data_IF_751084529090
#
_entry.id   IF_751084529090
#
_cell.length_a   1.000
_cell.length_b   1.000
_cell.length_c   1.000
_cell.angle_alpha   90.00
_cell.angle_beta   90.00
_cell.angle_gamma   90.00
#
_symmetry.space_group_name_H-M   'P 1'
#
loop_
_entity.id
_entity.type
_entity.pdbx_description
1 polymer ?
#
# COMPACT_ATOMS: atom_id res chain seq x y z
N UNK A 1 29.45 31.86 -2.85
CA UNK A 1 30.51 30.67 -3.04
C UNK A 1 31.25 29.88 -4.60
N UNK A 2 32.57 30.17 -4.60
CA UNK A 2 32.85 30.38 -6.25
C UNK A 2 32.79 28.71 -6.66
N UNK A 3 32.36 28.97 -8.05
CA UNK A 3 32.16 27.61 -8.94
C UNK A 3 33.24 26.97 -9.61
N UNK A 4 34.08 26.14 -9.26
CA UNK A 4 35.42 25.55 -10.50
C UNK A 4 35.28 25.51 -11.45
N UNK A 5 35.69 26.49 -12.20
CA UNK A 5 35.54 26.75 -13.90
C UNK A 5 36.27 26.03 -14.12
N UNK A 6 37.41 25.15 -14.09
CA UNK A 6 38.84 24.44 -14.64
C UNK A 6 39.02 23.24 -14.38
N UNK A 7 39.43 22.10 -15.04
CA UNK A 7 40.06 20.69 -14.39
C UNK A 7 41.62 20.94 -15.10
N UNK A 8 42.09 20.64 -13.87
CA UNK A 8 43.64 20.58 -14.24
C UNK A 8 44.09 19.49 -14.29
N UNK A 9 44.65 18.54 -15.74
CA UNK A 9 45.38 17.36 -15.79
C UNK A 9 46.59 16.90 -15.10
N UNK A 10 46.62 15.72 -15.16
CA UNK A 10 48.31 15.58 -14.55
C UNK A 10 49.16 15.56 -15.87
N UNK A 11 48.67 16.23 -17.01
CA UNK A 11 49.63 16.36 -18.26
C UNK A 11 49.70 18.04 -18.25
N UNK A 12 49.32 18.50 -17.31
CA UNK A 12 49.40 20.05 -17.26
C UNK A 12 48.01 21.07 -18.48
N UNK A 13 47.31 19.75 -18.64
CA UNK A 13 46.04 20.28 -19.65
C UNK A 13 45.28 21.30 -18.80
N UNK A 14 44.82 22.26 -19.09
CA UNK A 14 43.40 23.03 -18.34
C UNK A 14 42.16 23.01 -19.33
N UNK A 15 41.04 22.26 -19.15
CA UNK A 15 39.82 22.30 -19.75
C UNK A 15 38.83 22.81 -18.78
N UNK A 16 37.97 24.06 -19.35
CA UNK A 16 36.69 24.01 -18.88
C UNK A 16 35.58 23.29 -18.07
N UNK A 17 35.16 23.17 -17.21
CA UNK A 17 34.05 22.58 -16.18
C UNK A 17 33.02 22.53 -17.33
N UNK A 18 32.05 21.27 -18.10
CA UNK A 18 31.08 22.07 -19.30
C UNK A 18 29.89 22.35 -17.94
N UNK A 19 28.94 23.08 -17.85
CA UNK A 19 27.71 23.37 -17.00
C UNK A 19 26.90 22.06 -17.31
N UNK A 20 26.83 21.07 -16.50
CA UNK A 20 25.91 19.94 -16.27
C UNK A 20 24.61 20.44 -16.07
N UNK A 21 24.17 21.32 -15.19
CA UNK A 21 23.08 22.23 -14.90
C UNK A 21 21.86 21.86 -15.77
N UNK A 22 21.81 21.89 -16.73
CA UNK A 22 20.78 21.60 -17.48
C UNK A 22 20.23 19.94 -17.88
N UNK A 23 21.43 19.63 -17.40
CA UNK A 23 20.99 17.67 -17.74
C UNK A 23 20.42 17.36 -16.95
N UNK A 24 21.01 17.89 -15.14
CA UNK A 24 20.68 17.47 -13.92
C UNK A 24 19.38 18.35 -13.13
N UNK A 25 18.74 18.68 -14.25
CA UNK A 25 17.52 20.07 -13.33
C UNK A 25 16.58 18.62 -13.36
N UNK A 26 15.77 18.50 -12.16
CA UNK A 26 14.48 18.10 -11.79
C UNK A 26 13.78 18.51 -12.64
N UNK A 27 12.68 17.88 -13.46
CA UNK A 27 11.61 18.67 -13.70
C UNK A 27 10.06 17.75 -13.30
N UNK A 28 9.33 18.49 -13.11
CA UNK A 28 7.81 18.27 -11.97
C UNK A 28 7.31 16.77 -12.54
N UNK A 29 7.39 16.49 -13.60
CA UNK A 29 6.98 15.15 -14.30
C UNK A 29 8.16 14.29 -13.29
N UNK A 30 9.24 14.14 -13.47
CA UNK A 30 10.16 13.12 -12.43
C UNK A 30 10.06 13.74 -10.96
N UNK A 31 10.09 14.66 -10.48
CA UNK A 31 9.58 15.15 -9.22
C UNK A 31 8.23 13.86 -8.69
N UNK A 32 6.84 14.17 -9.81
CA UNK A 32 5.69 13.25 -9.53
C UNK A 32 6.21 11.88 -9.52
N UNK A 33 7.16 11.46 -10.80
CA UNK A 33 7.00 10.12 -10.62
C UNK A 33 8.15 9.26 -9.47
N UNK A 34 9.04 10.42 -9.09
CA UNK A 34 9.71 10.19 -7.90
C UNK A 34 8.75 9.64 -6.60
N UNK A 35 7.87 11.23 -6.24
CA UNK A 35 7.20 11.04 -4.67
C UNK A 35 5.82 9.85 -4.84
N UNK A 36 5.21 9.44 -6.44
CA UNK A 36 3.92 8.37 -6.53
C UNK A 36 4.97 7.14 -6.19
N UNK A 37 5.93 7.03 -6.96
CA UNK A 37 6.51 4.94 -6.75
C UNK A 37 7.01 5.14 -5.31
N UNK A 38 7.68 5.91 -4.75
CA UNK A 38 7.82 5.74 -3.48
C UNK A 38 7.17 5.73 -2.46
N UNK A 39 6.30 6.80 -2.31
CA UNK A 39 4.83 6.31 -1.54
C UNK A 39 3.69 5.17 -1.95
N UNK A 40 4.05 4.71 -3.02
CA UNK A 40 3.15 3.18 -3.54
C UNK A 40 4.08 2.32 -3.06
N UNK A 41 5.65 2.65 -3.29
CA UNK A 41 6.49 1.12 -3.10
C UNK A 41 6.21 1.12 -1.47
N UNK A 42 6.66 2.74 -0.75
CA UNK A 42 6.74 2.30 0.87
C UNK A 42 5.30 1.76 0.87
N UNK A 43 4.37 1.75 0.56
CA UNK A 43 2.60 1.56 0.94
C UNK A 43 2.47 0.18 0.80
N UNK A 44 3.16 -0.53 -0.60
CA UNK A 44 2.72 -1.78 -0.52
C UNK A 44 4.21 -2.57 -0.58
N UNK A 45 5.18 -2.11 -0.63
CA UNK A 45 6.71 -2.92 0.02
C UNK A 45 6.21 -3.04 2.01
N UNK A 46 6.34 -1.64 2.17
CA UNK A 46 6.43 -1.46 3.54
C UNK A 46 5.01 -2.31 4.50
N UNK A 47 3.59 -1.83 4.28
CA UNK A 47 2.26 -2.57 4.33
C UNK A 47 1.64 -3.70 4.14
N UNK A 48 1.47 -3.78 2.71
CA UNK A 48 1.22 -5.39 2.09
C UNK A 48 2.13 -6.46 2.66
N UNK A 49 3.27 -6.15 2.41
CA UNK A 49 4.55 -6.85 2.95
C UNK A 49 4.23 -7.56 4.43
N UNK A 50 4.66 -6.51 5.18
CA UNK A 50 4.03 -6.50 6.80
C UNK A 50 2.97 -6.85 6.89
N UNK A 51 1.52 -6.97 6.32
CA UNK A 51 0.74 -7.79 6.87
C UNK A 51 0.48 -8.97 6.32
N UNK A 52 1.64 -9.60 5.10
CA UNK A 52 1.23 -10.95 4.91
C UNK A 52 2.26 -11.62 5.63
N UNK A 53 3.29 -11.18 6.17
CA UNK A 53 4.34 -11.73 6.94
C UNK A 53 3.64 -11.90 8.10
N UNK A 54 3.11 -11.24 8.44
CA UNK A 54 2.40 -11.20 10.17
C UNK A 54 1.72 -11.74 10.31
N UNK A 55 0.46 -12.25 8.89
CA UNK A 55 -0.15 -12.89 9.20
C UNK A 55 0.53 -14.68 8.78
N UNK A 56 1.29 -14.49 8.00
CA UNK A 56 2.07 -15.54 7.71
C UNK A 56 2.81 -16.50 8.98
N UNK A 57 3.35 -15.38 9.93
CA UNK A 57 3.61 -15.72 11.65
C UNK A 57 2.50 -16.30 12.55
N UNK A 58 1.59 -15.04 12.10
CA UNK A 58 -0.07 -15.57 13.17
C UNK A 58 -0.04 -16.99 13.30
N UNK A 59 -0.44 -17.04 11.15
CA UNK A 59 -0.95 -18.68 11.11
C UNK A 59 0.05 -19.95 11.65
N UNK A 60 1.50 -19.39 11.31
CA UNK A 60 2.37 -20.42 12.29
C UNK A 60 2.07 -20.39 13.73
N UNK A 61 1.70 -19.67 14.49
CA UNK A 61 2.15 -19.30 15.69
C UNK A 61 0.33 -20.13 16.50
N UNK A 62 -0.75 -20.17 15.56
CA UNK A 62 -1.78 -20.54 15.96
C UNK A 62 -2.02 -22.10 15.87
N UNK A 63 -1.18 -22.48 14.37
CA UNK A 63 -0.81 -23.76 14.08
C UNK A 63 -0.14 -25.01 14.97
N UNK A 64 0.75 -23.98 15.88
CA UNK A 64 1.63 -24.97 16.87
C UNK A 64 0.59 -25.40 18.04
N UNK A 65 -0.48 -24.68 18.52
CA UNK A 65 -0.91 -24.59 19.96
C UNK A 65 -2.62 -25.22 19.49
N UNK A 66 -3.07 -26.24 19.43
CA UNK A 66 -4.02 -27.08 18.86
C UNK A 66 -5.01 -26.61 19.57
N UNK A 67 -5.53 -26.09 20.97
CA UNK A 67 -6.53 -26.13 21.83
C UNK A 67 -6.97 -23.98 21.28
N UNK A 68 -5.72 -23.62 20.74
CA UNK A 68 -6.52 -21.90 20.45
C UNK A 68 -6.59 -22.08 18.76
N UNK A 69 -6.00 -23.28 18.14
CA UNK A 69 -7.01 -23.36 16.86
C UNK A 69 -8.15 -23.82 16.88
N UNK A 70 -8.65 -24.51 18.04
CA UNK A 70 -10.34 -25.28 18.15
C UNK A 70 -11.15 -23.67 18.56
N UNK A 71 -10.38 -23.26 19.36
CA UNK A 71 -11.13 -21.80 19.81
C UNK A 71 -11.36 -20.56 18.55
N UNK A 72 -10.28 -20.46 17.93
CA UNK A 72 -10.89 -19.66 16.78
C UNK A 72 -11.25 -20.21 16.23
N UNK A 73 -11.55 -21.77 15.40
CA UNK A 73 -12.53 -22.41 14.25
C UNK A 73 -13.96 -22.10 15.32
N UNK A 74 -14.13 -22.48 16.02
CA UNK A 74 -15.34 -22.51 16.86
C UNK A 74 -15.78 -20.55 16.39
N UNK A 75 -15.13 -20.20 16.91
CA UNK A 75 -15.56 -18.78 16.93
C UNK A 75 -15.75 -18.11 15.52
N UNK A 76 -14.79 -18.90 14.65
CA UNK A 76 -15.18 -18.37 13.21
C UNK A 76 -16.50 -18.89 12.54
N UNK A 77 -17.00 -20.15 13.05
CA UNK A 77 -18.17 -20.53 12.61
C UNK A 77 -19.27 -20.20 12.99
N UNK A 78 -19.24 -19.65 14.76
CA UNK A 78 -20.43 -18.18 15.10
C UNK A 78 -20.37 -17.19 14.43
N UNK A 79 -19.59 -16.78 13.92
CA UNK A 79 -19.37 -15.68 13.22
C UNK A 79 -20.28 -15.39 11.96
N UNK A 80 -19.11 -16.77 10.99
CA UNK A 80 -20.22 -16.99 9.63
C UNK A 80 -21.55 -17.15 10.18
N UNK A 81 -22.10 -17.72 10.91
CA UNK A 81 -23.86 -18.03 11.34
C UNK A 81 -24.41 -16.90 11.52
N UNK A 82 -23.43 -16.24 12.54
CA UNK A 82 -23.93 -14.63 12.19
C UNK A 82 -24.55 -13.85 11.36
N UNK A 83 -23.17 -13.71 10.19
CA UNK A 83 -22.67 -13.05 9.03
C UNK A 83 -24.48 -13.42 7.82
N UNK A 84 -24.60 -14.84 7.74
CA UNK A 84 -25.46 -15.19 7.32
C UNK A 84 -26.72 -15.13 7.62
N UNK A 85 -26.97 -15.22 8.91
CA UNK A 85 -28.19 -14.40 9.59
C UNK A 85 -28.82 -13.16 9.18
N UNK A 86 -28.03 -12.12 9.17
CA UNK A 86 -27.73 -10.95 8.62
C UNK A 86 -28.46 -11.13 7.66
N UNK A 87 -27.54 -11.35 6.85
CA UNK A 87 -27.86 -11.53 5.21
C UNK A 87 -29.33 -12.00 5.11
N UNK A 88 -30.15 -13.20 5.82
CA UNK A 88 -31.06 -13.53 5.41
C UNK A 88 -32.47 -12.13 6.20
N UNK A 89 -32.12 -11.70 7.11
CA UNK A 89 -32.89 -10.69 7.78
C UNK A 89 -32.83 -9.51 6.91
N UNK A 90 -31.77 -9.11 5.98
CA UNK A 90 -31.31 -8.28 4.96
C UNK A 90 -32.18 -8.20 3.64
N UNK A 91 -32.42 -10.10 3.04
CA UNK A 91 -33.42 -10.13 2.18
C UNK A 91 -34.41 -10.28 2.46
N UNK A 92 -35.17 -10.59 3.94
CA UNK A 92 -36.33 -11.02 4.41
C UNK A 92 -36.85 -9.55 4.77
N UNK A 93 -36.20 -8.49 5.12
CA UNK A 93 -36.85 -7.40 4.96
C UNK A 93 -36.94 -6.31 4.25
N UNK A 94 -37.18 -7.21 2.91
CA UNK A 94 -38.29 -7.07 1.94
C UNK A 94 -38.60 -5.42 1.37
N UNK A 95 -37.64 -4.65 1.61
CA UNK A 95 -38.02 -3.61 0.65
C UNK A 95 -37.06 -3.12 -0.31
N UNK A 96 -37.48 -3.64 -1.78
CA UNK A 96 -37.44 -3.64 -2.71
C UNK A 96 -37.13 -2.14 -2.96
N UNK A 97 -35.79 -1.77 -3.91
CA UNK A 97 -34.94 -0.62 -4.22
C UNK A 97 -36.09 0.41 -4.97
N UNK A 98 -37.46 -0.36 -5.09
CA UNK A 98 -38.30 0.39 -6.24
C UNK A 98 -39.13 1.06 -4.93
N UNK A 99 -39.47 0.29 -3.89
CA UNK A 99 -40.43 1.34 -2.57
C UNK A 99 -39.94 2.16 -2.31
N UNK A 100 -38.73 2.12 -1.99
CA UNK A 100 -37.80 2.87 -0.89
C UNK A 100 -37.89 4.22 -2.52
N UNK A 101 -37.84 3.99 -3.59
CA UNK A 101 -37.66 5.35 -4.12
C UNK A 101 -39.09 5.85 -4.06
N UNK A 102 -40.11 4.86 -4.52
CA UNK A 102 -41.53 5.16 -4.51
C UNK A 102 -41.84 6.20 -3.30
N UNK A 103 -41.53 6.12 -2.01
CA UNK A 103 -41.42 6.71 -0.81
C UNK A 103 -40.86 8.04 -0.93
N UNK A 104 -40.04 8.26 -1.61
CA UNK A 104 -39.24 9.63 -1.29
C UNK A 104 -39.64 10.52 -2.45
N UNK A 105 -40.24 10.27 -3.10
CA UNK A 105 -41.24 11.19 -4.74
C UNK A 105 -42.98 10.96 -4.41
#
# INVERSE_FOLDING_TARGET
>A
MERPSHVQFASGRLEPVPDLSPLLRPTILSDMAMFTLFAAGGLFMGGETGLITGVYSARRTIGKDPESKERIQRAFEKLRAEMLRRQADALDGGQSVSEKVAEIF
#
